data_IF_798443675176
#
_entry.id   IF_798443675176
#
_cell.length_a   1.000
_cell.length_b   1.000
_cell.length_c   1.000
_cell.angle_alpha   90.00
_cell.angle_beta   90.00
_cell.angle_gamma   90.00
#
_symmetry.space_group_name_H-M   'P 1'
#
loop_
_entity.id
_entity.type
_entity.pdbx_description
1 polymer ?
#
# COMPACT_ATOMS: atom_id res chain seq x y z
N UNK A 1 -23.75 20.13 -25.51
CA UNK A 1 -23.04 20.16 -24.84
C UNK A 1 -22.40 19.04 -24.40
N UNK A 2 -20.98 19.55 -24.20
CA UNK A 2 -19.70 18.87 -23.86
C UNK A 2 -19.24 18.79 -22.58
N UNK A 3 -19.83 17.88 -21.61
CA UNK A 3 -19.80 18.84 -19.80
C UNK A 3 -19.04 17.03 -19.33
N UNK A 4 -18.78 15.95 -20.63
CA UNK A 4 -18.10 15.09 -19.77
C UNK A 4 -16.96 14.83 -19.47
N UNK A 5 -15.89 15.83 -20.33
CA UNK A 5 -14.56 16.15 -19.80
C UNK A 5 -14.15 16.66 -18.48
N UNK A 6 -14.88 17.58 -18.29
CA UNK A 6 -14.50 17.94 -16.83
C UNK A 6 -14.61 17.31 -15.81
N UNK A 7 -15.72 16.56 -15.63
CA UNK A 7 -16.19 15.45 -14.63
C UNK A 7 -15.45 14.52 -14.44
N UNK A 8 -15.04 14.25 -15.51
CA UNK A 8 -13.40 12.59 -15.91
C UNK A 8 -12.54 13.44 -15.20
N UNK A 9 -11.81 14.48 -15.25
CA UNK A 9 -10.66 15.43 -15.16
C UNK A 9 -10.80 15.40 -13.64
N UNK A 10 -11.94 15.87 -13.33
CA UNK A 10 -12.05 16.08 -11.28
C UNK A 10 -12.19 14.36 -10.94
N UNK A 11 -12.54 13.54 -11.09
CA UNK A 11 -12.51 12.21 -10.61
C UNK A 11 -10.96 11.71 -11.08
N UNK A 12 -10.32 12.00 -11.96
CA UNK A 12 -8.93 11.31 -12.04
C UNK A 12 -7.65 12.24 -11.07
N UNK A 13 -8.14 13.74 -10.91
CA UNK A 13 -7.78 14.39 -9.67
C UNK A 13 -7.76 13.80 -8.28
N UNK A 14 -9.11 13.41 -7.68
CA UNK A 14 -9.60 13.08 -6.66
C UNK A 14 -8.86 11.70 -6.49
N UNK A 15 -8.78 10.94 -7.62
CA UNK A 15 -8.22 9.37 -7.61
C UNK A 15 -6.84 9.55 -6.98
N UNK A 16 -5.84 10.81 -7.42
CA UNK A 16 -4.87 11.23 -7.57
C UNK A 16 -4.30 11.22 -6.12
N UNK A 17 -5.13 12.45 -5.57
CA UNK A 17 -4.61 12.79 -4.50
C UNK A 17 -4.86 11.80 -3.10
N UNK A 18 -5.77 10.95 -3.54
CA UNK A 18 -6.21 9.82 -2.60
C UNK A 18 -4.93 8.67 -2.72
N UNK A 19 -4.20 8.31 -3.92
CA UNK A 19 -3.33 7.39 -4.45
C UNK A 19 -1.93 8.38 -3.42
N UNK A 20 -1.88 9.42 -3.40
CA UNK A 20 -0.58 10.40 -2.78
C UNK A 20 -0.59 10.34 -1.18
N UNK A 21 -2.11 10.49 -1.05
CA UNK A 21 -2.25 10.57 0.35
C UNK A 21 -1.65 8.74 0.66
N UNK A 22 -2.53 7.96 0.53
CA UNK A 22 -2.04 6.90 0.55
C UNK A 22 -0.34 5.93 0.32
N UNK A 23 -0.02 6.44 -0.34
CA UNK A 23 1.41 5.43 -0.72
C UNK A 23 2.55 6.17 0.77
N UNK A 24 2.45 7.10 1.46
CA UNK A 24 3.29 7.19 2.80
C UNK A 24 2.60 6.50 3.44
N UNK A 25 1.68 6.46 3.73
CA UNK A 25 1.13 5.40 4.98
C UNK A 25 0.99 4.11 4.54
N UNK A 26 1.16 3.57 3.35
CA UNK A 26 1.40 2.08 3.08
C UNK A 26 2.77 1.96 3.12
N UNK A 27 3.84 2.72 2.93
CA UNK A 27 5.61 2.22 2.96
C UNK A 27 5.58 2.42 4.67
N UNK A 28 4.81 3.63 5.42
CA UNK A 28 4.84 3.23 6.69
C UNK A 28 4.27 1.42 7.58
N UNK A 29 3.52 1.38 6.82
CA UNK A 29 2.89 -0.04 7.37
C UNK A 29 4.03 -1.33 6.63
N UNK A 30 4.44 -0.98 5.65
CA UNK A 30 5.67 -1.96 5.02
C UNK A 30 6.74 -1.87 5.99
N UNK A 31 7.13 -0.29 6.42
CA UNK A 31 8.40 -0.45 7.60
C UNK A 31 7.72 -1.27 8.78
N UNK A 32 7.16 -0.98 9.33
CA UNK A 32 6.18 -1.87 10.29
C UNK A 32 6.28 -3.25 10.52
N UNK A 33 5.38 -3.57 8.93
CA UNK A 33 5.85 -5.13 8.97
C UNK A 33 7.31 -6.04 8.72
N UNK A 34 7.89 -4.72 8.28
CA UNK A 34 9.35 -5.32 7.68
C UNK A 34 9.83 -5.60 9.70
N UNK A 35 10.09 -5.05 10.45
CA UNK A 35 10.39 -4.88 11.33
C UNK A 35 9.72 -6.32 12.34
N UNK A 36 8.58 -5.73 12.07
CA UNK A 36 7.80 -7.24 12.75
C UNK A 36 8.37 -8.81 12.32
N UNK A 37 8.51 -9.20 11.03
CA UNK A 37 9.14 -9.93 10.82
C UNK A 37 10.29 -10.03 11.03
N UNK A 38 11.17 -8.91 11.37
CA UNK A 38 12.52 -9.13 11.92
C UNK A 38 12.49 -9.71 12.80
N UNK A 39 11.47 -9.56 14.12
CA UNK A 39 11.62 -9.67 15.02
C UNK A 39 11.12 -11.26 15.02
N UNK A 40 10.00 -11.52 14.62
CA UNK A 40 9.81 -12.79 14.45
C UNK A 40 10.87 -14.17 13.47
N UNK A 41 11.44 -13.44 13.00
CA UNK A 41 12.39 -14.38 12.63
C UNK A 41 13.77 -14.35 13.53
N UNK A 42 13.63 -13.24 14.34
CA UNK A 42 15.21 -14.00 15.52
C UNK A 42 14.41 -14.64 16.85
N UNK A 43 13.14 -14.74 17.15
CA UNK A 43 12.29 -15.53 18.00
C UNK A 43 12.27 -17.29 16.81
N UNK A 44 11.92 -16.91 15.91
CA UNK A 44 11.67 -18.23 15.45
C UNK A 44 10.12 -18.46 15.28
N UNK A 45 9.52 -17.49 15.37
CA UNK A 45 7.97 -17.43 15.37
C UNK A 45 7.75 -17.58 13.99
N UNK A 46 7.14 -18.86 13.97
CA UNK A 46 7.05 -19.50 12.60
C UNK A 46 5.89 -19.12 11.58
N UNK A 47 4.73 -19.38 12.73
CA UNK A 47 3.24 -18.40 12.00
C UNK A 47 3.20 -16.81 12.06
N UNK A 48 3.90 -16.16 12.78
CA UNK A 48 4.81 -14.69 12.22
C UNK A 48 5.05 -14.58 11.31
N UNK A 49 5.97 -15.38 10.89
CA UNK A 49 6.99 -15.23 9.85
C UNK A 49 5.88 -15.34 8.29
N UNK A 50 4.97 -16.23 8.43
CA UNK A 50 3.84 -16.57 7.54
C UNK A 50 3.35 -15.89 7.64
N UNK A 51 2.22 -15.30 8.25
CA UNK A 51 1.23 -13.74 8.28
C UNK A 51 1.89 -12.32 7.80
N UNK A 52 3.17 -12.26 8.51
CA UNK A 52 4.13 -11.26 8.00
C UNK A 52 4.69 -11.07 6.51
N UNK A 53 4.84 -12.18 6.24
CA UNK A 53 5.13 -12.49 4.58
C UNK A 53 4.45 -12.70 3.60
N UNK A 54 3.13 -13.01 4.11
CA UNK A 54 1.25 -12.51 3.18
C UNK A 54 1.26 -11.08 3.96
N UNK A 55 1.34 -10.18 4.31
CA UNK A 55 1.23 -9.27 4.75
C UNK A 55 1.79 -8.42 3.93
N UNK A 56 3.21 -8.06 3.83
CA UNK A 56 4.16 -7.73 2.87
C UNK A 56 3.99 -8.19 1.43
N UNK A 57 3.55 -9.13 0.81
CA UNK A 57 3.05 -9.49 -0.42
C UNK A 57 1.72 -8.41 -0.89
N UNK A 58 0.87 -7.88 0.45
CA UNK A 58 -0.04 -7.21 0.32
C UNK A 58 0.02 -5.97 -0.44
N UNK A 59 0.80 -5.30 0.84
CA UNK A 59 1.88 -3.92 0.71
C UNK A 59 2.33 -3.43 -0.07
N UNK A 60 2.96 -4.68 -1.08
CA UNK A 60 3.73 -4.45 -2.16
C UNK A 60 2.80 -4.52 -3.36
N UNK A 61 1.93 -5.39 -3.67
CA UNK A 61 1.20 -5.22 -4.38
C UNK A 61 0.35 -3.75 -4.28
N UNK A 62 -0.28 -3.18 -3.43
CA UNK A 62 -0.86 -2.21 -3.54
C UNK A 62 -0.05 -0.81 -3.53
N UNK A 63 1.19 -0.60 -3.18
CA UNK A 63 2.02 0.21 -3.54
C UNK A 63 2.15 0.41 -5.14
N UNK A 64 2.53 -1.08 -5.80
CA UNK A 64 2.75 -1.01 -7.08
C UNK A 64 1.28 -0.26 -7.85
N UNK A 65 0.38 -0.38 -7.59
CA UNK A 65 -1.11 0.08 -8.59
C UNK A 65 -0.80 1.20 -7.58
N UNK A 66 -0.90 2.14 -6.72
CA UNK A 66 -0.61 3.55 -6.33
C UNK A 66 0.36 3.80 -7.32
N UNK A 67 1.36 3.32 -7.30
CA UNK A 67 2.63 4.36 -8.28
C UNK A 67 2.54 4.06 -9.41
N UNK A 68 1.56 3.32 -10.10
CA UNK A 68 1.58 3.12 -11.99
C UNK A 68 0.63 4.16 -12.20
#
# INVERSE_FOLDING_TARGET
MKLMPAIENVIRALKSDRAEQRIPVARLELNYELTTLSDALKSGDQEQIQQSKARLRELRRELLLLEA
#
